data_IF_175599546038
#
_entry.id   IF_175599546038
#
_cell.length_a   1.000
_cell.length_b   1.000
_cell.length_c   1.000
_cell.angle_alpha   90.00
_cell.angle_beta   90.00
_cell.angle_gamma   90.00
#
_symmetry.space_group_name_H-M   'P 1'
#
loop_
_entity.id
_entity.type
_entity.pdbx_description
1 polymer ?
#
# COMPACT_ATOMS: atom_id res chain seq x y z
N UNK A 1 -6.95 21.36 -27.84
CA UNK A 1 -5.19 20.55 -28.13
C UNK A 1 -4.81 20.40 -29.44
N UNK A 2 -5.65 20.09 -30.43
CA UNK A 2 -5.48 20.08 -31.94
C UNK A 2 -4.66 21.42 -32.28
N UNK A 3 -4.88 22.72 -31.54
CA UNK A 3 -4.56 23.84 -32.53
C UNK A 3 -2.84 23.89 -31.73
N UNK A 4 -3.07 23.00 -30.53
CA UNK A 4 -1.09 23.21 -30.44
C UNK A 4 -0.66 21.97 -31.27
N UNK A 5 -0.75 21.21 -31.95
CA UNK A 5 -0.59 20.12 -32.97
C UNK A 5 1.06 19.55 -32.15
N UNK A 6 0.43 18.88 -31.18
CA UNK A 6 1.40 18.08 -29.99
C UNK A 6 1.71 17.06 -30.87
N UNK A 7 2.80 16.51 -30.62
CA UNK A 7 3.71 15.35 -31.76
C UNK A 7 3.35 13.50 -30.45
N UNK A 8 3.63 13.86 -29.08
CA UNK A 8 3.46 12.50 -28.21
C UNK A 8 2.62 13.18 -26.94
N UNK A 9 1.50 12.29 -26.74
CA UNK A 9 0.74 11.98 -25.43
C UNK A 9 1.97 11.89 -24.15
N UNK A 10 2.13 12.17 -22.98
CA UNK A 10 2.85 11.36 -21.88
C UNK A 10 1.96 11.53 -20.97
N UNK A 11 1.17 10.42 -20.13
CA UNK A 11 0.63 10.48 -19.13
C UNK A 11 1.38 9.60 -18.08
N UNK A 12 0.59 10.17 -16.49
CA UNK A 12 1.09 9.68 -15.59
C UNK A 12 -0.06 9.82 -14.62
N UNK A 13 -0.91 8.74 -14.06
CA UNK A 13 -1.63 9.16 -12.66
C UNK A 13 -2.84 9.75 -13.26
N UNK A 14 -3.32 10.21 -14.81
CA UNK A 14 -4.70 10.57 -15.25
C UNK A 14 -5.89 9.89 -15.13
N UNK A 15 -6.34 8.61 -14.66
CA UNK A 15 -7.15 8.34 -13.54
C UNK A 15 -8.35 7.94 -14.58
N UNK A 16 -8.18 8.38 -15.94
CA UNK A 16 -9.56 8.59 -16.98
C UNK A 16 -9.07 7.42 -18.26
N UNK A 17 -9.71 6.89 -19.07
CA UNK A 17 -9.83 6.20 -20.31
C UNK A 17 -9.48 7.38 -21.57
N UNK A 18 -8.75 6.98 -22.38
CA UNK A 18 -8.79 7.83 -23.14
C UNK A 18 -9.74 7.49 -24.28
N UNK A 19 -10.38 8.00 -25.28
CA UNK A 19 -11.00 7.63 -26.41
C UNK A 19 -10.14 7.77 -28.09
N UNK A 20 -10.33 6.65 -28.46
CA UNK A 20 -9.71 6.54 -29.76
C UNK A 20 -9.51 7.98 -30.72
N UNK A 21 -10.49 8.45 -31.07
CA UNK A 21 -10.40 10.15 -31.79
C UNK A 21 -9.69 11.25 -30.70
N UNK A 22 -9.03 10.96 -29.49
CA UNK A 22 -8.46 11.53 -28.93
C UNK A 22 -6.61 11.24 -28.95
N UNK A 23 -6.66 9.83 -28.74
CA UNK A 23 -5.35 9.14 -29.58
C UNK A 23 -4.56 9.54 -30.22
N UNK A 24 -5.60 9.82 -31.77
CA UNK A 24 -5.44 9.85 -32.82
C UNK A 24 -4.79 11.63 -33.39
N UNK A 25 -5.17 12.02 -32.49
CA UNK A 25 -4.57 13.58 -32.16
C UNK A 25 -2.46 13.85 -31.94
N UNK A 26 -2.36 12.50 -31.94
CA UNK A 26 -0.87 12.60 -31.65
C UNK A 26 0.34 11.09 -32.35
N UNK A 27 0.77 11.95 -33.43
CA UNK A 27 1.60 11.44 -34.88
C UNK A 27 2.64 10.55 -34.12
N UNK A 28 3.21 11.19 -32.85
CA UNK A 28 3.97 9.83 -32.07
C UNK A 28 3.27 9.26 -31.30
N UNK A 29 1.86 9.01 -30.90
CA UNK A 29 0.85 8.08 -30.25
C UNK A 29 1.43 9.00 -28.94
N UNK A 30 0.78 7.50 -27.88
CA UNK A 30 0.97 8.07 -26.66
C UNK A 30 1.82 7.26 -25.99
N UNK A 31 2.30 7.87 -24.64
CA UNK A 31 3.38 6.88 -23.05
C UNK A 31 2.42 6.99 -22.48
N UNK A 32 2.84 6.10 -21.55
CA UNK A 32 1.95 6.11 -19.76
C UNK A 32 2.95 6.05 -19.13
N UNK A 33 3.70 6.18 -17.81
CA UNK A 33 3.94 5.19 -16.68
C UNK A 33 3.19 5.06 -16.25
N UNK A 34 3.19 3.31 -15.57
CA UNK A 34 2.42 1.93 -15.20
C UNK A 34 3.29 2.24 -14.03
N UNK A 35 2.78 2.32 -12.30
CA UNK A 35 4.13 2.12 -11.40
C UNK A 35 3.71 0.40 -10.92
N UNK A 36 4.22 -0.82 -11.85
CA UNK A 36 4.09 -2.08 -11.79
C UNK A 36 4.91 -1.93 -12.94
N UNK A 37 5.29 -3.75 -12.28
CA UNK A 37 6.53 -4.31 -13.92
C UNK A 37 5.20 -4.93 -14.27
N UNK A 38 4.74 -4.61 -15.47
CA UNK A 38 3.85 -5.06 -16.37
C UNK A 38 4.19 -6.64 -17.01
N UNK A 39 3.38 -6.99 -17.61
CA UNK A 39 1.90 -6.95 -17.48
C UNK A 39 1.08 -8.13 -16.40
N UNK A 40 1.94 -7.74 -14.49
CA UNK A 40 1.23 -7.60 -13.32
C UNK A 40 1.11 -6.46 -13.19
N UNK A 41 -0.35 -6.36 -12.46
CA UNK A 41 -1.18 -5.66 -11.74
C UNK A 41 -1.21 -4.37 -12.18
N UNK A 42 -2.22 -4.63 -14.12
CA UNK A 42 -2.81 -3.57 -14.86
C UNK A 42 -3.91 -3.22 -13.58
N UNK A 43 -4.23 -2.00 -14.06
CA UNK A 43 -5.75 -1.43 -13.69
C UNK A 43 -5.19 -0.09 -12.78
N UNK A 44 -5.89 -0.15 -11.36
CA UNK A 44 -6.09 1.46 -10.97
C UNK A 44 -5.04 1.46 -9.60
N UNK A 45 -4.71 0.64 -9.24
CA UNK A 45 -3.90 0.57 -7.99
C UNK A 45 -3.34 -0.73 -7.63
N UNK A 46 -2.03 -0.28 -8.83
CA UNK A 46 -0.65 -1.64 -8.73
C UNK A 46 0.05 -1.31 -7.98
N UNK A 47 0.35 -0.12 -6.97
CA UNK A 47 1.34 -0.29 -5.89
C UNK A 47 0.65 -0.85 -4.54
N UNK A 48 -0.30 -0.21 -4.32
CA UNK A 48 -1.20 -0.96 -3.07
C UNK A 48 -1.29 -2.83 -3.41
N UNK A 49 -1.82 -3.13 -4.50
CA UNK A 49 -1.76 -4.85 -5.11
C UNK A 49 -0.48 -5.14 -4.77
N UNK A 50 1.14 -4.63 -5.09
CA UNK A 50 2.75 -5.35 -4.94
C UNK A 50 2.43 -5.65 -3.46
N UNK A 51 1.83 -4.57 -2.57
CA UNK A 51 1.99 -4.46 -1.20
C UNK A 51 1.80 -5.51 -0.52
N UNK A 52 0.57 -5.47 -0.85
CA UNK A 52 -0.50 -6.29 -0.05
C UNK A 52 -0.64 -7.91 -0.50
N UNK A 53 0.01 -8.30 -1.80
CA UNK A 53 0.88 -9.27 -2.29
C UNK A 53 2.13 -9.95 -1.55
N UNK A 54 2.66 -8.98 -0.90
CA UNK A 54 4.12 -8.91 0.13
C UNK A 54 5.10 -9.36 -1.47
N UNK A 55 4.82 -8.97 -2.28
CA UNK A 55 5.96 -8.67 -3.22
C UNK A 55 7.18 -8.03 -2.38
N UNK A 56 8.27 -8.63 -3.00
CA UNK A 56 9.50 -8.10 -2.53
C UNK A 56 9.99 -7.20 -3.65
N UNK A 57 9.30 -6.98 -4.79
CA UNK A 57 10.38 -6.34 -6.19
C UNK A 57 8.85 -5.26 -6.47
N UNK A 58 8.55 -4.89 -7.18
CA UNK A 58 7.71 -4.26 -7.98
C UNK A 58 8.78 -3.04 -9.34
N UNK A 59 7.73 -2.34 -9.48
CA UNK A 59 8.71 -1.65 -10.42
C UNK A 59 7.95 -0.66 -11.50
N UNK A 60 8.38 0.18 -12.65
CA UNK A 60 8.16 0.98 -13.65
C UNK A 60 7.97 0.65 -14.73
N UNK A 61 7.01 0.67 -15.18
CA UNK A 61 7.02 0.19 -16.77
C UNK A 61 6.31 1.58 -17.57
N UNK A 62 7.05 1.93 -18.64
CA UNK A 62 6.97 3.15 -19.37
C UNK A 62 5.88 2.26 -20.83
N UNK A 63 5.18 2.34 -20.86
CA UNK A 63 4.20 1.83 -22.10
C UNK A 63 3.72 2.50 -22.94
N UNK A 64 3.37 1.97 -24.00
CA UNK A 64 2.58 2.84 -25.35
C UNK A 64 1.26 2.79 -24.34
N UNK A 65 0.30 3.83 -24.88
CA UNK A 65 -0.98 3.95 -24.18
C UNK A 65 -1.77 3.53 -25.73
N UNK A 66 -2.76 2.17 -25.18
CA UNK A 66 -4.17 1.73 -26.05
C UNK A 66 -5.27 1.80 -25.53
N UNK A 67 -5.93 1.39 -26.39
CA UNK A 67 -8.01 1.46 -25.93
C UNK A 67 -7.88 -0.12 -24.64
N UNK A 68 -7.20 -1.25 -24.43
CA UNK A 68 -7.46 -1.73 -23.61
C UNK A 68 -6.62 -1.22 -22.24
N UNK A 69 -7.01 -1.47 -21.23
CA UNK A 69 -6.66 -1.13 -20.11
C UNK A 69 -4.62 -1.56 -19.57
N UNK A 70 -3.73 -0.24 -19.80
CA UNK A 70 -2.72 -1.17 -19.09
C UNK A 70 -1.79 -2.09 -20.22
N UNK A 71 -2.04 -2.81 -21.77
CA UNK A 71 -2.19 -3.96 -22.49
C UNK A 71 -1.27 -3.52 -23.21
N UNK A 72 -0.74 -2.02 -23.73
CA UNK A 72 0.08 -1.32 -24.55
C UNK A 72 1.47 -2.17 -24.35
N UNK A 73 2.09 -1.95 -25.21
CA UNK A 73 3.56 -2.82 -25.45
C UNK A 73 4.64 -1.86 -24.60
N UNK A 74 5.60 -2.84 -23.97
CA UNK A 74 6.46 -2.13 -23.02
C UNK A 74 7.93 -0.93 -23.78
N UNK A 75 7.79 -0.37 -23.63
CA UNK A 75 8.64 0.29 -24.11
C UNK A 75 10.20 0.56 -22.87
N UNK A 76 10.08 0.40 -21.51
CA UNK A 76 11.06 0.48 -20.58
C UNK A 76 10.38 -0.19 -19.53
N UNK A 77 10.81 -1.06 -19.06
CA UNK A 77 10.86 -1.51 -17.42
C UNK A 77 12.06 -0.72 -16.11
N UNK A 78 11.85 -0.79 -14.82
CA UNK A 78 12.41 -0.36 -14.04
C UNK A 78 12.43 -1.24 -12.93
N UNK A 79 13.27 -2.00 -12.34
CA UNK A 79 12.44 -2.80 -10.78
C UNK A 79 12.95 -1.38 -9.53
N UNK A 80 11.73 -1.90 -8.78
CA UNK A 80 12.34 -0.66 -7.31
C UNK A 80 11.45 -2.28 -6.29
N UNK A 81 12.45 -2.30 -5.21
CA UNK A 81 12.73 -3.20 -3.98
C UNK A 81 12.23 -2.03 -3.27
N UNK A 82 10.77 -2.87 -2.81
CA UNK A 82 9.82 -2.89 -1.49
C UNK A 82 10.17 -3.39 -0.54
N UNK A 83 10.95 -2.39 0.44
CA UNK A 83 11.26 -2.40 1.74
C UNK A 83 10.65 -2.96 3.12
N UNK A 84 10.62 -2.98 4.02
CA UNK A 84 10.03 -4.20 5.01
C UNK A 84 9.42 -2.36 5.72
N UNK A 85 9.61 -1.21 5.79
CA UNK A 85 8.60 0.03 5.71
C UNK A 85 8.53 0.80 4.99
N UNK A 86 8.54 0.37 3.99
CA UNK A 86 7.87 0.76 2.36
C UNK A 86 6.12 0.82 2.81
N UNK A 87 5.78 2.05 2.14
CA UNK A 87 4.08 2.07 2.10
C UNK A 87 3.85 2.51 1.05
N UNK A 88 2.32 2.75 0.50
CA UNK A 88 2.26 2.74 -1.16
C UNK A 88 2.85 4.43 -1.67
N UNK A 89 2.55 5.28 -0.80
CA UNK A 89 3.07 6.94 -0.82
C UNK A 89 4.80 6.96 -0.98
N UNK A 90 5.07 6.00 -0.11
CA UNK A 90 6.71 5.83 -0.42
C UNK A 90 7.48 5.11 -1.95
N UNK A 91 6.16 4.69 -1.83
CA UNK A 91 6.61 3.69 -3.47
C UNK A 91 6.19 4.60 -4.53
N UNK A 92 4.96 5.22 -4.25
CA UNK A 92 4.55 5.96 -5.14
C UNK A 92 5.69 7.08 -5.48
N UNK A 93 6.06 7.86 -4.47
CA UNK A 93 7.32 8.55 -4.89
C UNK A 93 8.60 8.31 -5.15
N UNK A 94 9.14 6.76 -5.02
CA UNK A 94 10.58 6.48 -5.85
C UNK A 94 9.73 6.50 -7.20
N UNK A 95 8.59 5.95 -7.41
CA UNK A 95 8.28 5.64 -8.96
C UNK A 95 8.46 7.08 -9.76
N UNK A 96 7.66 8.13 -8.83
CA UNK A 96 7.73 9.61 -9.44
C UNK A 96 9.16 10.55 -10.00
N UNK A 97 9.93 10.07 -8.63
CA UNK A 97 11.69 10.76 -9.10
C UNK A 97 12.37 9.91 -9.73
N UNK A 98 11.99 8.62 -10.07
CA UNK A 98 12.72 7.68 -11.31
C UNK A 98 12.04 7.56 -12.69
N UNK A 99 10.43 7.89 -12.51
CA UNK A 99 10.16 8.42 -13.79
C UNK A 99 9.93 9.35 -14.83
N UNK A 100 10.57 10.25 -14.02
CA UNK A 100 10.48 11.38 -15.54
C UNK A 100 12.29 11.26 -16.12
N UNK A 101 13.11 10.56 -15.56
CA UNK A 101 13.95 10.49 -16.22
C UNK A 101 14.22 8.69 -17.43
N UNK A 102 12.87 8.12 -16.93
CA UNK A 102 12.56 7.26 -17.84
C UNK A 102 11.95 7.55 -18.96
N UNK A 103 10.87 8.35 -18.88
CA UNK A 103 10.43 8.98 -19.74
C UNK A 103 11.32 9.67 -20.83
N UNK A 104 12.29 10.72 -20.37
CA UNK A 104 13.30 11.12 -21.16
C UNK A 104 13.80 10.38 -22.22
N UNK A 105 14.30 9.02 -21.43
CA UNK A 105 15.07 8.18 -21.76
C UNK A 105 14.27 7.42 -23.23
N UNK A 106 12.69 7.39 -23.13
CA UNK A 106 12.02 6.81 -23.51
C UNK A 106 11.58 7.62 -25.02
N UNK A 107 11.67 8.69 -24.48
CA UNK A 107 10.89 9.91 -25.52
C UNK A 107 12.03 10.06 -26.88
N UNK A 108 13.68 10.03 -26.26
CA UNK A 108 14.64 10.17 -27.32
C UNK A 108 14.86 9.04 -27.69
N UNK A 109 14.54 7.92 -27.46
CA UNK A 109 14.14 6.23 -28.03
C UNK A 109 13.26 6.57 -29.46
N UNK A 110 12.31 7.24 -29.09
CA UNK A 110 10.80 7.71 -30.07
C UNK A 110 11.37 8.13 -31.05
N UNK A 111 11.78 9.44 -30.60
CA UNK A 111 12.31 10.68 -31.58
C UNK A 111 13.61 9.73 -32.63
N UNK A 112 14.70 9.65 -32.00
CA UNK A 112 15.92 8.39 -32.71
C UNK A 112 14.96 7.34 -32.98
N UNK A 113 14.08 6.88 -33.37
CA UNK A 113 13.56 5.91 -33.88
C UNK A 113 14.36 4.71 -33.71
N UNK A 114 14.71 4.60 -32.28
CA UNK A 114 15.20 3.27 -31.49
C UNK A 114 14.81 2.61 -30.48
N UNK A 115 13.40 2.67 -30.21
CA UNK A 115 12.70 2.40 -29.37
C UNK A 115 12.31 0.65 -29.87
N UNK A 116 12.26 -0.13 -28.73
CA UNK A 116 12.08 -1.67 -28.79
C UNK A 116 10.88 -2.37 -28.37
N UNK A 117 9.62 -2.00 -28.90
CA UNK A 117 8.84 -1.97 -28.26
C UNK A 117 8.39 -3.77 -28.08
N UNK A 118 8.13 -4.35 -27.14
CA UNK A 118 7.99 -5.72 -26.25
C UNK A 118 6.39 -5.44 -26.03
N UNK A 119 5.81 -6.59 -26.95
CA UNK A 119 4.66 -7.09 -26.63
C UNK A 119 4.44 -7.80 -24.84
N UNK A 120 3.02 -6.94 -24.36
CA UNK A 120 2.86 -7.84 -23.05
C UNK A 120 2.15 -9.45 -23.20
N UNK A 121 2.85 -10.40 -22.41
CA UNK A 121 2.60 -11.75 -22.46
C UNK A 121 1.38 -11.84 -21.36
N UNK A 122 0.15 -11.95 -22.28
CA UNK A 122 -1.04 -12.15 -21.85
C UNK A 122 -1.30 -13.19 -20.59
N UNK A 123 -0.60 -14.28 -20.32
CA UNK A 123 -0.91 -15.44 -19.59
C UNK A 123 0.03 -15.20 -18.48
N UNK A 124 0.59 -13.84 -18.39
CA UNK A 124 1.24 -13.26 -16.71
C UNK A 124 0.55 -12.20 -16.59
N UNK A 125 -0.70 -12.08 -17.34
CA UNK A 125 -1.02 -10.42 -17.09
C UNK A 125 -1.94 -10.63 -15.47
N UNK A 126 -2.08 -9.76 -14.95
CA UNK A 126 -2.85 -9.81 -13.44
C UNK A 126 -3.21 -8.15 -13.26
N UNK A 127 -4.53 -8.44 -12.54
CA UNK A 127 -5.46 -6.87 -13.00
C UNK A 127 -5.35 -6.48 -10.91
N UNK A 128 -5.90 -5.18 -10.57
CA UNK A 128 -6.15 -4.61 -9.76
C UNK A 128 -7.47 -3.50 -9.50
N UNK A 129 -8.19 -3.64 -8.81
CA UNK A 129 -9.82 -2.66 -9.08
C UNK A 129 -8.86 -1.54 -8.52
N UNK A 130 -9.72 -0.72 -8.39
CA UNK A 130 -9.98 0.61 -7.87
C UNK A 130 -10.54 0.42 -6.39
N UNK A 131 -9.80 0.92 -5.11
CA UNK A 131 -9.60 0.78 -4.32
C UNK A 131 -11.25 2.02 -3.31
N UNK A 132 -11.65 1.08 -2.12
CA UNK A 132 -12.75 1.80 -1.74
C UNK A 132 -12.77 2.05 -0.65
N UNK A 133 -13.41 2.30 0.48
CA UNK A 133 -13.39 2.74 1.40
C UNK A 133 -12.78 1.76 2.38
N UNK A 134 -14.22 1.20 2.12
CA UNK A 134 -14.52 -0.14 2.87
C UNK A 134 -13.48 -1.22 3.10
N UNK A 135 -12.24 -1.06 1.82
CA UNK A 135 -11.38 -1.94 1.71
C UNK A 135 -10.61 -1.81 2.84
N UNK A 136 -10.23 -0.72 3.37
CA UNK A 136 -9.46 -0.24 4.79
C UNK A 136 -9.99 -1.00 6.12
N UNK A 137 -11.25 -1.65 6.59
CA UNK A 137 -11.48 -2.14 7.56
C UNK A 137 -10.42 -3.49 7.73
N UNK A 138 -10.01 -3.42 8.69
CA UNK A 138 -9.43 -4.66 8.81
C UNK A 138 -9.94 -5.88 10.02
N UNK A 139 -9.29 -6.79 8.95
CA UNK A 139 -9.95 -7.97 9.28
C UNK A 139 -9.28 -8.74 10.34
N UNK A 140 -8.99 -8.74 11.97
CA UNK A 140 -7.96 -9.48 12.76
C UNK A 140 -8.04 -11.01 12.64
N UNK A 141 -8.75 -11.39 11.82
CA UNK A 141 -8.72 -13.23 11.90
C UNK A 141 -7.38 -13.33 10.83
N UNK A 142 -7.01 -12.44 10.13
CA UNK A 142 -5.56 -12.66 9.57
C UNK A 142 -4.42 -12.28 10.05
N UNK A 143 -3.28 -12.87 9.68
CA UNK A 143 -2.24 -12.96 10.36
C UNK A 143 -1.46 -11.50 10.16
N UNK A 144 -0.63 -11.24 11.53
CA UNK A 144 -0.28 -10.02 11.59
C UNK A 144 0.47 -9.78 10.19
N UNK A 145 1.44 -10.03 9.56
CA UNK A 145 2.15 -10.01 8.22
C UNK A 145 0.93 -9.86 7.20
N UNK A 146 -0.39 -10.71 7.02
CA UNK A 146 -1.29 -9.66 6.27
C UNK A 146 -1.64 -8.40 6.20
N UNK A 147 -2.08 -8.00 8.04
CA UNK A 147 -2.73 -6.93 8.50
C UNK A 147 -1.53 -5.83 8.03
N UNK A 148 -0.29 -6.13 8.60
CA UNK A 148 0.83 -5.18 8.18
C UNK A 148 1.07 -4.48 7.00
N UNK A 149 0.56 -5.56 5.74
CA UNK A 149 0.76 -5.34 4.33
C UNK A 149 -0.46 -4.56 3.73
N UNK A 150 -1.63 -4.92 4.69
CA UNK A 150 -2.75 -3.78 4.27
C UNK A 150 -2.62 -2.32 4.94
N UNK A 151 -2.16 -2.38 6.05
CA UNK A 151 -2.00 -0.81 6.51
C UNK A 151 -0.83 -0.32 5.88
N UNK A 152 0.37 -0.83 5.13
CA UNK A 152 1.17 -0.40 4.37
C UNK A 152 0.40 0.08 3.10
N UNK A 153 -0.24 -0.90 2.58
CA UNK A 153 -0.64 -1.02 1.08
C UNK A 153 -1.69 0.35 0.82
N UNK A 154 -2.67 0.61 2.04
CA UNK A 154 -3.45 1.67 2.37
C UNK A 154 -3.45 2.82 2.57
N UNK A 155 -1.94 2.98 3.05
CA UNK A 155 -1.75 4.87 3.18
C UNK A 155 -1.29 5.25 2.00
N UNK A 156 -1.30 6.24 1.97
CA UNK A 156 -2.47 7.38 3.04
C UNK A 156 -3.97 7.29 2.72
N UNK A 157 -3.83 6.59 1.38
CA UNK A 157 -5.90 6.28 1.14
C UNK A 157 -5.65 5.00 0.82
N UNK A 158 -7.08 4.14 1.23
CA UNK A 158 -8.37 4.72 1.90
C UNK A 158 -7.78 4.99 3.08
N UNK A 159 -6.76 4.49 3.75
CA UNK A 159 -6.51 4.37 4.88
C UNK A 159 -6.97 3.07 5.92
N UNK A 160 -6.38 2.57 6.37
CA UNK A 160 -6.77 1.36 7.59
C UNK A 160 -7.63 2.05 9.23
N UNK A 161 -9.04 0.94 8.90
CA UNK A 161 -9.39 1.54 10.21
C UNK A 161 -10.14 0.45 11.21
N UNK A 162 -10.74 -0.15 11.76
CA UNK A 162 -11.42 -0.84 12.93
C UNK A 162 -12.41 -0.02 13.95
N UNK A 163 -13.24 -1.28 14.46
CA UNK A 163 -14.00 -0.85 15.02
C UNK A 163 -13.78 -1.07 16.63
N UNK A 164 -13.97 0.04 17.86
CA UNK A 164 -14.20 -0.05 19.31
C UNK A 164 -14.84 0.17 19.68
N UNK A 165 -16.04 -1.12 20.23
CA UNK A 165 -17.15 -0.47 20.87
C UNK A 165 -18.03 0.45 19.32
N UNK A 166 -18.65 1.63 19.74
CA UNK A 166 -19.06 2.53 19.13
C UNK A 166 -18.01 3.41 18.25
N UNK A 167 -16.86 3.62 18.70
CA UNK A 167 -15.83 4.22 18.05
C UNK A 167 -15.25 3.89 16.72
N UNK A 168 -14.90 4.24 15.92
CA UNK A 168 -13.68 4.03 14.80
C UNK A 168 -12.60 4.41 15.26
N UNK A 169 -11.24 3.82 14.85
CA UNK A 169 -10.23 4.27 15.34
C UNK A 169 -9.84 3.52 14.05
N UNK A 170 -8.32 4.58 13.45
CA UNK A 170 -7.49 4.33 12.58
C UNK A 170 -6.33 3.90 12.92
N UNK A 171 -5.70 3.10 12.20
CA UNK A 171 -4.28 2.47 12.10
C UNK A 171 -3.53 3.18 11.38
N UNK A 172 -2.52 4.03 11.23
CA UNK A 172 -1.59 4.68 9.92
C UNK A 172 -0.29 4.19 10.34
N UNK A 173 0.22 3.31 11.33
CA UNK A 173 1.59 2.43 11.08
C UNK A 173 1.10 1.22 11.77
N UNK A 174 2.38 0.08 12.05
CA UNK A 174 2.22 -0.72 12.82
C UNK A 174 3.49 -1.51 12.93
N UNK A 175 3.98 -2.62 13.07
CA UNK A 175 5.05 -3.57 13.27
C UNK A 175 4.58 -5.00 13.29
N UNK A 176 5.38 -6.03 12.74
CA UNK A 176 4.85 -7.13 13.31
C UNK A 176 5.54 -7.48 14.76
N UNK A 177 5.06 -8.43 15.67
CA UNK A 177 5.87 -8.29 17.04
C UNK A 177 6.98 -9.77 16.17
N UNK A 178 7.87 -9.94 16.99
CA UNK A 178 9.32 -10.55 17.01
C UNK A 178 8.74 -11.85 18.11
N UNK A 179 8.12 -12.77 17.48
CA UNK A 179 7.83 -13.79 18.24
C UNK A 179 8.43 -14.53 19.16
N UNK A 180 10.01 -14.97 18.52
CA UNK A 180 11.25 -15.01 19.52
C UNK A 180 11.10 -14.57 20.84
N UNK A 181 10.75 -13.27 21.04
CA UNK A 181 10.94 -12.46 22.43
C UNK A 181 9.29 -12.54 23.57
N UNK A 182 8.15 -13.40 22.45
CA UNK A 182 6.86 -13.59 23.54
C UNK A 182 7.11 -13.95 25.06
N UNK A 183 7.96 -14.74 25.33
CA UNK A 183 8.61 -15.42 26.34
C UNK A 183 9.34 -14.63 27.55
N UNK A 184 10.53 -13.57 26.84
CA UNK A 184 10.98 -12.65 28.01
C UNK A 184 10.71 -11.47 27.95
N UNK A 185 8.97 -11.42 26.90
CA UNK A 185 8.52 -9.87 26.89
C UNK A 185 7.57 -9.67 28.18
N UNK A 186 7.54 -8.56 29.13
CA UNK A 186 6.79 -8.02 29.85
C UNK A 186 5.53 -6.87 29.19
N UNK A 187 4.40 -6.99 29.76
CA UNK A 187 3.73 -6.10 28.90
C UNK A 187 2.39 -5.51 30.36
N UNK A 188 2.74 -4.37 29.81
CA UNK A 188 1.32 -3.73 31.45
C UNK A 188 -0.07 -3.59 30.77
N UNK A 189 -0.86 -4.59 31.59
CA UNK A 189 -2.12 -4.65 30.99
C UNK A 189 -2.96 -3.67 31.45
N UNK A 190 -4.46 -3.85 31.29
CA UNK A 190 -5.76 -2.43 31.31
C UNK A 190 -5.40 -2.03 32.93
N UNK A 191 -5.29 -2.86 33.84
CA UNK A 191 -5.09 -3.15 35.39
C UNK A 191 -4.06 -2.30 35.95
N UNK A 192 -2.80 -1.97 34.98
CA UNK A 192 -1.83 -1.41 35.42
C UNK A 192 -1.24 -2.62 35.70
N UNK A 193 -1.29 -3.82 36.25
CA UNK A 193 -0.15 -4.79 36.46
C UNK A 193 0.81 -5.27 35.39
N UNK A 194 1.97 -5.73 35.98
CA UNK A 194 2.56 -6.12 34.58
C UNK A 194 2.70 -7.82 34.73
N UNK A 195 2.44 -8.37 33.40
CA UNK A 195 2.43 -9.89 32.90
C UNK A 195 3.40 -10.12 32.40
N UNK A 196 3.75 -11.62 31.72
CA UNK A 196 4.31 -12.02 30.66
C UNK A 196 3.90 -11.99 29.71
N UNK A 197 3.95 -11.68 28.49
CA UNK A 197 3.52 -11.98 27.11
C UNK A 197 3.03 -13.25 27.31
N UNK A 198 3.49 -14.12 27.06
CA UNK A 198 3.52 -15.78 26.72
C UNK A 198 1.86 -16.37 28.22
N UNK A 199 1.91 -15.70 28.56
CA UNK A 199 0.99 -15.72 30.16
C UNK A 199 -0.55 -15.12 29.19
N UNK A 200 -0.17 -14.17 28.09
CA UNK A 200 -1.89 -14.00 27.63
C UNK A 200 -1.98 -13.60 26.31
N UNK A 201 -1.06 -14.36 25.61
CA UNK A 201 -1.65 -14.72 23.87
C UNK A 201 -2.55 -16.04 23.72
N UNK A 202 -3.10 -16.40 22.52
CA UNK A 202 -3.60 -17.04 22.71
C UNK A 202 -4.91 -16.73 22.34
N UNK A 203 -5.30 -15.29 22.69
CA UNK A 203 -7.09 -14.68 22.83
C UNK A 203 -7.71 -14.63 21.48
N UNK A 204 -8.48 -14.41 21.53
CA UNK A 204 -9.28 -13.72 19.81
C UNK A 204 -8.58 -12.71 19.22
N UNK A 205 -9.02 -12.51 18.22
CA UNK A 205 -8.18 -12.45 17.27
C UNK A 205 -9.07 -10.61 17.16
N UNK A 206 -8.09 -9.60 17.34
CA UNK A 206 -8.55 -8.10 18.00
C UNK A 206 -8.40 -7.73 19.38
N UNK A 207 -8.06 -9.09 19.79
CA UNK A 207 -7.97 -8.50 21.37
C UNK A 207 -6.38 -7.41 22.05
N UNK A 208 -6.82 -6.42 22.64
CA UNK A 208 -5.51 -5.79 22.75
C UNK A 208 -5.09 -6.63 23.98
N UNK A 209 -3.52 -6.74 23.85
CA UNK A 209 -2.66 -7.79 25.20
C UNK A 209 -2.27 -6.87 26.29
N UNK A 210 -2.07 -5.56 26.01
CA UNK A 210 -1.23 -4.73 26.64
C UNK A 210 -0.73 -3.93 26.06
N UNK A 211 0.89 -3.73 26.61
CA UNK A 211 1.70 -2.51 26.06
C UNK A 211 3.04 -2.92 26.42
N UNK A 212 3.87 -2.62 25.65
CA UNK A 212 5.52 -3.20 25.34
C UNK A 212 5.67 -2.03 25.82
N UNK A 213 6.46 -1.30 26.71
CA UNK A 213 7.15 -0.03 27.18
C UNK A 213 8.01 0.51 25.69
N UNK A 214 8.47 -0.63 25.35
CA UNK A 214 9.46 -0.14 24.29
C UNK A 214 9.35 -0.40 22.96
N UNK A 215 7.85 -1.02 22.32
CA UNK A 215 7.36 -1.26 21.12
C UNK A 215 6.24 -0.93 20.98
N UNK A 216 4.97 -0.71 21.51
CA UNK A 216 3.57 0.01 21.70
C UNK A 216 2.72 -1.28 21.94
N UNK A 217 1.60 -1.11 21.50
CA UNK A 217 0.30 -1.38 22.06
C UNK A 217 0.72 -2.94 20.94
N UNK A 218 0.34 -3.72 21.83
CA UNK A 218 0.18 -5.15 21.39
C UNK A 218 -1.12 -5.89 21.20
N UNK A 219 -1.78 -6.21 19.95
CA UNK A 219 -2.87 -6.55 19.50
C UNK A 219 -2.94 -8.38 18.99
N UNK A 220 -3.63 -8.93 19.79
CA UNK A 220 -3.43 -10.71 18.87
C UNK A 220 -4.47 -10.67 17.43
N UNK A 221 -3.79 -10.99 16.66
CA UNK A 221 -3.68 -11.30 15.21
C UNK A 221 -4.21 -12.98 15.45
N UNK A 222 -5.00 -13.24 13.68
CA UNK A 222 -4.97 -14.67 13.71
C UNK A 222 -4.03 -15.36 13.57
N UNK A 223 -3.01 -14.77 13.07
CA UNK A 223 -1.61 -15.80 13.26
C UNK A 223 -0.32 -14.53 13.73
N UNK A 224 -0.12 -14.62 15.00
CA UNK A 224 1.04 -13.61 15.34
C UNK A 224 0.18 -12.50 16.39
N UNK A 225 1.43 -11.57 16.32
CA UNK A 225 0.96 -10.50 17.21
C UNK A 225 1.59 -8.70 16.38
N UNK A 226 0.23 -8.18 16.26
CA UNK A 226 0.43 -6.88 15.90
C UNK A 226 0.97 -5.83 16.60
N UNK A 227 1.72 -5.17 16.65
CA UNK A 227 2.33 -3.65 17.30
C UNK A 227 1.33 -2.81 16.42
N UNK A 228 0.76 -1.64 17.26
CA UNK A 228 0.40 -0.26 17.03
C UNK A 228 1.14 0.54 17.14
N UNK A 229 1.80 1.38 16.17
CA UNK A 229 2.66 2.81 16.00
C UNK A 229 1.73 4.20 16.30
N UNK A 230 1.07 4.15 15.18
CA UNK A 230 -0.02 5.67 14.93
C UNK A 230 -1.03 5.60 14.93
N UNK A 231 -2.24 6.11 15.69
CA UNK A 231 -3.75 5.93 15.79
C UNK A 231 -4.19 6.79 15.88
N UNK A 232 -5.63 6.64 15.36
CA UNK A 232 -6.14 8.34 15.71
C UNK A 232 -7.40 7.60 15.45
N UNK A 233 -8.24 8.00 16.52
CA UNK A 233 -9.81 7.91 16.96
C UNK A 233 -10.66 9.14 15.51
N UNK A 234 -11.79 8.21 15.60
CA UNK A 234 -12.25 9.47 14.63
C UNK A 234 -12.42 11.24 14.93
N UNK A 235 -12.19 12.05 13.72
CA UNK A 235 -12.58 13.15 14.14
C UNK A 235 -11.27 13.87 14.76
N UNK A 236 -10.33 13.04 15.23
CA UNK A 236 -9.55 13.78 16.24
C UNK A 236 -8.10 13.41 15.26
N UNK A 237 -6.70 13.69 16.38
CA UNK A 237 -5.60 13.88 15.52
C UNK A 237 -4.78 12.78 15.38
N UNK A 238 -4.21 12.61 14.72
CA UNK A 238 -3.13 11.06 14.53
C UNK A 238 -2.18 11.13 15.56
N UNK A 239 -1.62 10.52 16.27
CA UNK A 239 -0.59 10.49 17.28
C UNK A 239 0.10 9.10 17.45
N UNK A 240 0.94 9.12 18.01
CA UNK A 240 2.15 8.23 18.44
C UNK A 240 1.14 7.44 19.50
N UNK A 241 1.29 5.64 19.41
CA UNK A 241 1.01 4.97 21.09
C UNK A 241 1.08 5.18 22.36
N UNK A 242 1.96 6.18 22.62
CA UNK A 242 2.49 6.63 23.91
C UNK A 242 1.58 7.61 24.24
N UNK A 243 0.92 8.67 23.65
CA UNK A 243 0.13 9.50 23.10
C UNK A 243 -1.21 9.29 23.97
N UNK A 244 -1.64 8.80 22.36
CA UNK A 244 -3.10 7.54 22.29
C UNK A 244 -3.33 7.14 23.80
N UNK A 245 -2.45 6.56 24.47
CA UNK A 245 -2.70 5.64 25.68
C UNK A 245 -2.85 6.70 26.83
N UNK A 246 -2.28 7.59 26.83
CA UNK A 246 -2.17 8.51 28.11
C UNK A 246 -3.91 9.06 28.00
N UNK A 247 -4.51 9.59 26.58
CA UNK A 247 -5.88 9.87 26.64
C UNK A 247 -7.26 8.65 26.27
N UNK A 248 -6.39 7.07 26.35
CA UNK A 248 -7.06 5.78 26.20
C UNK A 248 -6.84 5.25 27.06
N UNK A 249 -6.86 4.95 28.41
CA UNK A 249 -6.39 4.32 29.19
C UNK A 249 -7.02 2.63 29.18
N UNK A 250 -8.29 3.15 28.55
CA UNK A 250 -9.47 1.93 28.68
C UNK A 250 -9.68 1.28 27.47
N UNK A 251 -8.26 1.40 26.42
CA UNK A 251 -8.24 0.76 25.34
C UNK A 251 -7.37 -0.49 25.25
N UNK A 252 -6.68 -0.81 26.43
CA UNK A 252 -5.96 -2.35 26.72
C UNK A 252 -7.63 -3.46 27.25
N UNK A 253 -8.48 -2.84 27.37
CA UNK A 253 -9.55 -3.86 27.92
C UNK A 253 -10.66 -4.26 26.45
N UNK A 254 -9.68 -3.64 25.44
CA UNK A 254 -10.92 -3.45 24.32
C UNK A 254 -10.55 -5.01 23.45
N UNK A 255 -11.61 -5.49 22.53
CA UNK A 255 -11.33 -6.08 21.21
C UNK A 255 -11.73 -5.03 19.53
N UNK A 256 -11.03 -5.49 19.32
CA UNK A 256 -10.76 -4.34 17.83
C UNK A 256 -12.07 -5.23 17.19
N UNK A 257 -12.77 -4.45 16.31
CA UNK A 257 -13.48 -5.26 15.25
C UNK A 257 -14.78 -5.56 15.89
N UNK A 258 -15.21 -5.28 16.65
CA UNK A 258 -16.20 -5.14 17.40
C UNK A 258 -17.06 -4.04 18.15
#
# INVERSE_FOLDING_TARGET
ISSLNPDILVCFAYGKIFGPKFLELFPLGAINLHPSLLPKYRGCAPVPASILNQDKITGITIQRLVQQMDAGDILLQKELVIQEDDNSETILNKAASQGGKLFLEVLNQIETKTEKPVPQDESQATYCRMLEKEDGKIDWSKSAKEIDAKIRAFYPWPGTFTKVGENILKIHSCSIFDESKVESTNITVADGSVQKLSSITGKIPGTVLGIDKSCGILVQTGNGILVLKNLQWHAKKAMNWKDFINGSKQFCDCICGQ
#
